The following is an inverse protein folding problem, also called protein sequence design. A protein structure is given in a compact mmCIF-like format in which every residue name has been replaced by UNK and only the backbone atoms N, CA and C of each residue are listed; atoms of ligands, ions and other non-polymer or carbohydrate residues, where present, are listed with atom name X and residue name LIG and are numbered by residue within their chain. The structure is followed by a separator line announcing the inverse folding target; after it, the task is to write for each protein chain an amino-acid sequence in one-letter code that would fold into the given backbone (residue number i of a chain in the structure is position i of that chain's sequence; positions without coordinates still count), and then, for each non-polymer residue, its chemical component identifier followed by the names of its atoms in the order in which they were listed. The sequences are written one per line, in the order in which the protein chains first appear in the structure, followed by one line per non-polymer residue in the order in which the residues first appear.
data_IF_752017073350
#
_entry.id   IF_752017073350
#
_cell.length_a   1.000
_cell.length_b   1.000
_cell.length_c   1.000
_cell.angle_alpha   90.00
_cell.angle_beta   90.00
_cell.angle_gamma   90.00
#
_symmetry.space_group_name_H-M   'P 1'
#
loop_
_entity.id
_entity.type
_entity.pdbx_description
1 polymer ?
#
# COMPACT_ATOMS: atom_id res chain seq x y z
N UNK A 1 -14.91 11.74 21.62
CA UNK A 1 -15.43 10.55 21.06
C UNK A 1 -14.79 9.09 22.32
N UNK A 2 -14.02 9.64 22.58
CA UNK A 2 -13.61 8.55 24.07
C UNK A 2 -14.40 8.78 25.27
N UNK A 3 -14.74 10.20 25.63
CA UNK A 3 -15.27 10.21 27.35
C UNK A 3 -16.83 9.79 26.58
N UNK A 4 -17.22 9.73 25.66
CA UNK A 4 -18.85 9.66 25.12
C UNK A 4 -18.57 7.67 25.02
N UNK A 5 -17.54 7.58 24.31
CA UNK A 5 -17.50 5.19 25.01
C UNK A 5 -17.69 5.31 26.51
N UNK A 6 -16.56 5.74 26.94
CA UNK A 6 -16.74 5.50 29.01
C UNK A 6 -18.22 6.31 29.11
N UNK A 7 -18.68 7.94 28.81
CA UNK A 7 -20.04 7.65 29.53
C UNK A 7 -21.33 6.82 28.82
N UNK A 8 -21.44 6.16 27.90
CA UNK A 8 -22.23 5.61 27.09
C UNK A 8 -21.93 3.83 27.89
N UNK A 9 -20.70 3.81 28.05
CA UNK A 9 -20.38 2.24 28.43
C UNK A 9 -20.00 0.95 26.81
N UNK A 10 -19.77 1.88 26.11
CA UNK A 10 -19.67 1.32 24.45
C UNK A 10 -18.60 0.10 24.53
N UNK A 11 -17.57 0.02 25.39
CA UNK A 11 -16.15 -0.41 24.86
C UNK A 11 -16.37 -2.23 24.60
N UNK A 12 -17.66 -2.60 25.54
CA UNK A 12 -18.15 -4.09 25.42
C UNK A 12 -18.33 -4.85 24.32
N UNK A 13 -18.87 -4.21 23.50
CA UNK A 13 -19.99 -4.05 22.12
C UNK A 13 -18.91 -3.39 20.82
N UNK A 14 -17.98 -2.26 20.92
CA UNK A 14 -17.78 -1.22 20.23
C UNK A 14 -16.36 -1.85 19.49
N UNK A 15 -16.02 -2.25 18.68
CA UNK A 15 -14.48 -1.95 17.93
C UNK A 15 -14.25 -0.67 17.94
N UNK A 16 -12.58 -0.13 18.23
CA UNK A 16 -12.18 0.97 17.86
C UNK A 16 -11.31 1.12 17.23
N UNK A 17 -11.18 1.62 16.13
CA UNK A 17 -10.06 1.71 15.14
C UNK A 17 -9.69 3.45 15.21
N UNK A 18 -8.13 3.65 15.11
CA UNK A 18 -7.57 4.89 15.01
C UNK A 18 -6.90 4.33 14.20
N UNK A 19 -6.51 5.24 12.70
CA UNK A 19 -5.48 5.60 11.64
C UNK A 19 -5.53 6.60 10.99
N UNK A 20 -5.01 6.53 10.30
CA UNK A 20 -4.08 7.40 9.13
C UNK A 20 -4.20 6.86 7.84
N UNK A 21 -4.58 7.45 6.71
CA UNK A 21 -4.55 6.91 5.04
C UNK A 21 -3.23 7.14 4.39
N UNK A 22 -2.19 8.06 5.31
CA UNK A 22 -0.97 8.11 5.07
C UNK A 22 -0.34 8.85 6.08
N UNK A 23 1.08 9.40 5.71
CA UNK A 23 1.98 10.34 7.08
C UNK A 23 1.97 11.53 6.21
N UNK A 24 3.31 12.26 6.75
CA UNK A 24 3.41 13.76 5.94
C UNK A 24 5.41 13.80 6.51
N UNK A 25 6.04 14.26 5.25
CA UNK A 25 7.34 14.67 5.72
C UNK A 25 6.78 16.58 6.24
N UNK A 26 8.28 16.75 7.24
CA UNK A 26 7.67 18.17 7.51
C UNK A 26 9.40 18.92 7.42
N UNK A 27 9.63 17.96 7.10
CA UNK A 27 11.18 18.76 6.68
C UNK A 27 12.54 17.59 6.41
N UNK A 28 11.94 16.50 6.73
CA UNK A 28 12.75 15.15 6.90
C UNK A 28 13.46 14.58 5.56
N UNK A 29 14.40 13.91 5.14
CA UNK A 29 14.79 13.71 3.99
C UNK A 29 15.50 15.03 2.82
N UNK A 30 14.92 16.54 3.47
CA UNK A 30 14.68 17.57 2.54
C UNK A 30 13.20 17.73 2.27
N UNK A 31 12.28 17.42 2.42
CA UNK A 31 11.14 17.27 1.76
C UNK A 31 9.83 17.77 2.75
N UNK A 32 9.19 18.00 1.87
CA UNK A 32 7.68 18.64 2.38
C UNK A 32 6.66 18.00 1.64
N UNK A 33 6.06 17.12 2.20
CA UNK A 33 4.59 16.96 1.16
C UNK A 33 4.56 14.97 1.64
N UNK A 34 4.25 14.35 0.50
CA UNK A 34 3.66 12.91 1.04
C UNK A 34 3.28 12.07 -0.45
N UNK A 35 3.34 13.04 -1.73
CA UNK A 35 3.22 12.20 -2.94
C UNK A 35 4.13 12.65 -4.21
N UNK A 36 5.54 12.95 -4.21
CA UNK A 36 6.65 13.37 -5.08
C UNK A 36 7.82 12.76 -4.59
N UNK A 37 7.74 12.32 -3.12
CA UNK A 37 9.42 11.91 -2.72
C UNK A 37 9.29 10.17 -2.80
N UNK A 38 10.24 9.55 -2.52
CA UNK A 38 10.23 8.23 -1.96
C UNK A 38 8.92 7.80 -0.78
N UNK A 39 8.61 6.71 -0.41
CA UNK A 39 7.79 6.38 0.62
C UNK A 39 8.52 5.93 1.46
N UNK A 40 9.50 7.28 1.96
CA UNK A 40 9.92 6.84 3.63
C UNK A 40 8.62 6.67 4.89
N UNK A 41 9.51 6.18 5.84
CA UNK A 41 8.96 5.52 7.10
C UNK A 41 7.38 6.60 7.12
N UNK A 42 7.98 8.34 7.44
CA UNK A 42 7.30 8.93 7.94
C UNK A 42 5.48 9.20 7.15
N UNK A 43 6.27 8.72 5.93
CA UNK A 43 4.71 8.77 5.15
C UNK A 43 4.11 7.19 5.10
N UNK A 44 5.10 6.31 4.75
CA UNK A 44 3.92 4.76 4.72
C UNK A 44 4.27 3.71 6.02
N UNK A 45 4.62 4.48 7.43
CA UNK A 45 4.43 3.60 8.42
C UNK A 45 4.04 4.47 9.47
N UNK A 46 2.49 4.30 9.04
CA UNK A 46 1.50 4.91 9.33
C UNK A 46 0.83 4.36 10.90
N UNK A 47 -0.10 5.07 12.11
CA UNK A 47 -0.46 4.95 13.29
C UNK A 47 -0.93 3.80 12.98
N UNK A 48 -1.68 2.63 13.65
CA UNK A 48 -2.50 1.84 13.85
C UNK A 48 -3.00 1.21 15.08
N UNK A 49 -4.25 2.09 15.59
CA UNK A 49 -4.83 1.56 17.24
C UNK A 49 -6.13 0.66 16.57
N UNK A 50 -6.09 -0.15 17.36
CA UNK A 50 -7.19 -1.13 17.32
C UNK A 50 -7.50 -1.49 19.16
N UNK A 51 -8.89 -1.30 19.41
CA UNK A 51 -9.29 -1.60 20.74
C UNK A 51 -10.40 -2.74 20.02
N UNK A 52 -10.45 -4.22 20.45
CA UNK A 52 -11.11 -5.05 20.29
C UNK A 52 -11.94 -5.46 21.38
N UNK A 53 -13.21 -5.44 21.64
CA UNK A 53 -14.06 -5.71 22.66
C UNK A 53 -14.02 -7.03 22.66
N UNK A 54 -13.75 -8.35 21.51
CA UNK A 54 -13.05 -9.61 21.87
C UNK A 54 -12.04 -10.03 22.74
N UNK A 55 -11.49 -9.27 22.42
CA UNK A 55 -9.89 -9.36 22.97
C UNK A 55 -9.78 -8.79 24.53
N UNK A 56 -10.32 -7.99 25.40
CA UNK A 56 -10.31 -6.77 26.13
C UNK A 56 -9.22 -7.11 27.01
N UNK A 57 -8.37 -8.36 27.44
CA UNK A 57 -7.42 -8.05 28.25
C UNK A 57 -5.81 -8.07 27.29
N UNK A 58 -5.81 -7.55 26.23
CA UNK A 58 -4.75 -7.26 25.11
C UNK A 58 -4.92 -5.75 24.92
N UNK A 59 -5.09 -4.98 25.88
CA UNK A 59 -5.25 -4.18 26.12
C UNK A 59 -3.45 -3.09 26.72
N UNK A 60 -2.86 -2.15 25.76
CA UNK A 60 -1.73 -1.45 25.90
C UNK A 60 -0.61 -2.28 25.35
N UNK A 61 -0.87 -3.35 24.49
CA UNK A 61 -0.10 -3.85 24.29
C UNK A 61 0.75 -3.49 22.87
N UNK A 62 1.83 -3.47 22.57
CA UNK A 62 2.29 -3.35 21.08
C UNK A 62 2.39 -4.45 20.06
N UNK A 63 2.33 -4.92 18.70
CA UNK A 63 2.35 -5.67 18.21
C UNK A 63 3.07 -5.78 17.22
N UNK A 64 4.01 -6.57 16.58
CA UNK A 64 5.17 -6.36 15.58
C UNK A 64 5.08 -7.29 14.13
N UNK A 65 4.12 -8.45 14.31
CA UNK A 65 3.56 -8.38 13.21
C UNK A 65 3.06 -7.60 11.79
N UNK A 66 3.33 -7.62 10.78
CA UNK A 66 3.10 -6.78 9.71
C UNK A 66 1.92 -6.84 8.88
N UNK A 67 1.71 -5.21 9.06
CA UNK A 67 -0.16 -5.73 8.82
C UNK A 67 0.05 -4.23 7.65
N UNK A 68 -1.41 -4.15 7.23
CA UNK A 68 -1.38 -3.25 6.01
C UNK A 68 -2.95 -2.49 6.01
N UNK A 69 -2.94 -1.45 5.50
CA UNK A 69 -4.52 -0.66 5.62
C UNK A 69 -5.76 -1.71 4.71
N UNK A 70 -5.34 -2.62 3.70
CA UNK A 70 -6.31 -3.50 3.26
C UNK A 70 -6.90 -4.49 3.85
N UNK A 71 -6.28 -4.37 5.37
CA UNK A 71 -6.54 -5.86 6.43
C UNK A 71 -7.74 -4.69 7.25
N UNK A 72 -7.71 -3.56 7.48
CA UNK A 72 -8.94 -2.72 8.02
C UNK A 72 -10.29 -3.42 7.69
N UNK A 73 -10.44 -3.23 6.27
CA UNK A 73 -12.14 -3.61 6.10
C UNK A 73 -12.35 -4.99 6.04
N UNK A 74 -11.21 -5.92 6.26
CA UNK A 74 -11.43 -7.52 6.30
C UNK A 74 -11.57 -7.27 8.12
N UNK A 75 -10.86 -6.62 8.62
CA UNK A 75 -11.27 -7.25 10.17
C UNK A 75 -12.74 -6.67 10.48
N UNK A 76 -13.16 -6.01 10.37
CA UNK A 76 -14.30 -4.84 10.31
C UNK A 76 -15.05 -5.92 9.67
N UNK A 77 -15.35 -6.08 8.82
CA UNK A 77 -16.23 -7.42 8.23
C UNK A 77 -16.33 -8.73 8.65
N UNK A 78 -15.10 -8.96 9.51
CA UNK A 78 -14.39 -10.60 10.32
C UNK A 78 -15.72 -10.14 12.10
N UNK A 79 -15.07 -8.75 12.32
CA UNK A 79 -16.02 -8.62 13.38
C UNK A 79 -17.50 -8.48 13.47
N UNK A 80 -18.15 -8.58 12.18
CA UNK A 80 -19.32 -8.67 12.06
C UNK A 80 -19.79 -10.07 11.61
N UNK A 81 -19.11 -10.83 11.60
CA UNK A 81 -19.41 -12.05 11.14
C UNK A 81 -19.35 -12.42 9.84
N UNK A 82 -19.30 -11.71 8.84
CA UNK A 82 -19.73 -11.83 7.57
C UNK A 82 -18.50 -12.27 7.28
N UNK A 83 -18.72 -13.06 5.56
CA UNK A 83 -17.42 -13.55 4.53
C UNK A 83 -16.54 -12.58 3.98
N UNK A 84 -15.77 -12.39 4.16
CA UNK A 84 -14.67 -12.25 2.74
C UNK A 84 -15.07 -11.92 1.82
N UNK A 85 -15.15 -11.14 0.75
CA UNK A 85 -15.35 -11.24 -0.44
C UNK A 85 -14.41 -11.95 -1.26
N UNK A 86 -14.13 -12.85 -2.66
CA UNK A 86 -13.37 -13.67 -2.89
C UNK A 86 -12.26 -12.50 -3.63
N UNK A 87 -12.37 -11.34 -4.20
CA UNK A 87 -11.23 -10.01 -4.30
C UNK A 87 -10.74 -9.43 -3.21
N UNK A 88 -11.04 -9.42 -2.11
CA UNK A 88 -10.50 -8.69 -0.94
C UNK A 88 -9.01 -9.84 -0.43
N UNK A 89 -8.35 -8.72 -0.83
CA UNK A 89 -6.68 -8.96 -0.32
C UNK A 89 -6.43 -9.20 0.94
N UNK A 90 -6.75 -8.36 1.45
CA UNK A 90 -6.71 -7.99 3.48
C UNK A 90 -6.91 -8.83 4.10
N UNK A 91 -6.40 -9.41 5.41
CA UNK A 91 -6.75 -10.03 5.98
C UNK A 91 -7.57 -9.60 7.24
N UNK A 92 -8.03 -11.03 8.00
CA UNK A 92 -8.61 -10.20 9.67
C UNK A 92 -7.37 -10.21 10.03
N UNK A 93 -7.31 -9.09 11.10
CA UNK A 93 -6.34 -9.09 11.96
C UNK A 93 -6.45 -9.22 13.40
N UNK A 94 -7.71 -9.98 14.15
CA UNK A 94 -8.10 -10.56 15.40
C UNK A 94 -6.96 -11.34 15.62
N UNK A 95 -5.61 -12.19 14.81
CA UNK A 95 -4.89 -13.58 15.07
C UNK A 95 -3.52 -12.37 16.02
N UNK A 96 -3.60 -11.02 15.19
CA UNK A 96 -2.49 -10.35 15.30
C UNK A 96 -2.88 -9.12 16.70
N UNK A 97 -3.96 -9.19 16.47
CA UNK A 97 -4.69 -7.96 18.02
C UNK A 97 -4.63 -9.72 19.24
N UNK A 98 -4.75 -10.38 19.12
CA UNK A 98 -4.85 -11.57 20.43
C UNK A 98 -3.50 -12.43 20.41
N UNK A 99 -2.75 -12.65 19.27
CA UNK A 99 -1.36 -13.66 19.74
C UNK A 99 -0.29 -12.54 19.33
N UNK A 100 0.06 -12.05 18.44
CA UNK A 100 1.05 -11.09 17.72
C UNK A 100 1.08 -12.28 16.29
N UNK A 101 0.42 -13.31 16.00
CA UNK A 101 0.38 -13.72 14.37
C UNK A 101 1.02 -13.12 13.68
N UNK A 102 1.78 -13.65 12.73
CA UNK A 102 1.78 -12.69 11.90
C UNK A 102 0.76 -13.42 10.64
N UNK A 103 0.29 -12.42 9.64
CA UNK A 103 -0.89 -12.50 8.64
C UNK A 103 0.13 -12.30 7.30
N UNK A 104 0.95 -11.93 7.27
CA UNK A 104 1.93 -11.70 5.83
C UNK A 104 2.97 -11.81 6.04
N UNK A 105 3.94 -12.22 5.08
CA UNK A 105 5.74 -11.63 5.21
C UNK A 105 5.78 -10.43 4.84
N UNK A 106 5.26 -10.08 3.62
CA UNK A 106 5.54 -8.71 2.97
C UNK A 106 4.49 -7.76 3.31
N UNK A 107 4.87 -6.60 2.93
CA UNK A 107 3.50 -5.23 2.54
C UNK A 107 4.25 -4.50 1.64
N UNK A 108 3.64 -4.10 0.26
CA UNK A 108 3.87 -3.69 -0.53
C UNK A 108 3.26 -2.13 -0.45
N UNK A 109 3.76 -1.35 -1.26
CA UNK A 109 3.29 0.40 -0.87
C UNK A 109 3.90 1.11 -2.14
N UNK A 110 3.21 1.99 -1.72
CA UNK A 110 3.91 3.38 -3.15
C UNK A 110 3.22 4.07 -3.58
N UNK A 111 3.85 5.16 -4.37
CA UNK A 111 3.08 5.97 -5.45
C UNK A 111 3.01 5.92 -6.67
N UNK A 112 1.54 6.12 -7.24
CA UNK A 112 1.13 5.51 -8.80
C UNK A 112 2.37 6.38 -9.63
N UNK A 113 3.20 5.47 -10.68
CA UNK A 113 3.98 6.13 -11.60
C UNK A 113 5.64 6.19 -10.78
N UNK A 114 5.98 6.26 -9.19
CA UNK A 114 7.03 6.32 -8.87
C UNK A 114 7.70 4.84 -8.43
N UNK A 115 8.36 4.50 -7.41
CA UNK A 115 8.73 3.38 -6.65
C UNK A 115 7.73 2.82 -6.41
N UNK A 116 7.70 1.37 -6.47
CA UNK A 116 7.30 0.52 -5.51
C UNK A 116 8.08 -0.16 -4.61
N UNK A 117 7.23 -0.63 -3.87
CA UNK A 117 8.34 -0.23 -2.09
C UNK A 117 7.74 -1.22 -1.54
N UNK A 118 8.59 -2.42 -0.64
CA UNK A 118 8.18 -3.58 -0.32
C UNK A 118 9.17 -3.53 1.45
N UNK A 119 8.51 -3.88 2.05
CA UNK A 119 8.85 -4.30 3.42
C UNK A 119 8.43 -5.43 3.99
N UNK A 120 9.78 -5.91 4.74
CA UNK A 120 9.49 -7.64 5.74
C UNK A 120 9.32 -7.04 6.98
N UNK A 121 9.41 -5.92 7.15
CA UNK A 121 9.42 -4.92 8.82
C UNK A 121 10.46 -4.45 9.28
N UNK A 122 11.86 -5.57 8.81
CA UNK A 122 12.88 -4.92 8.48
C UNK A 122 14.03 -4.30 7.55
N UNK A 123 13.63 -4.47 6.42
CA UNK A 123 14.14 -3.84 5.35
C UNK A 123 13.50 -3.55 4.45
N UNK A 124 13.28 -2.08 4.11
CA UNK A 124 12.50 -1.48 3.34
C UNK A 124 13.60 -1.13 1.46
N UNK A 125 12.67 -2.14 1.09
CA UNK A 125 13.21 -1.97 -0.77
C UNK A 125 12.63 -0.83 -1.31
N UNK A 126 12.82 -0.02 -1.78
CA UNK A 126 11.55 0.97 -2.68
C UNK A 126 12.51 0.52 -4.50
N UNK A 127 11.80 -0.18 -5.27
CA UNK A 127 12.19 -0.23 -6.65
C UNK A 127 11.77 0.92 -7.66
N UNK A 128 13.18 1.61 -8.09
CA UNK A 128 12.95 2.42 -9.13
C UNK A 128 12.04 1.95 -10.18
N UNK A 129 11.41 2.89 -11.41
CA UNK A 129 11.10 2.46 -12.49
C UNK A 129 12.20 2.43 -13.53
N UNK A 130 12.54 1.11 -14.17
CA UNK A 130 13.45 1.05 -15.19
C UNK A 130 13.54 1.22 -16.58
N UNK A 131 12.50 1.54 -16.91
CA UNK A 131 11.48 1.84 -18.25
C UNK A 131 11.06 3.10 -18.21
N UNK A 132 11.45 4.33 -18.03
CA UNK A 132 10.87 5.55 -17.66
C UNK A 132 10.01 5.77 -19.42
N UNK A 133 10.30 5.63 -19.60
CA UNK A 133 9.49 5.67 -21.17
C UNK A 133 8.15 4.83 -21.26
N UNK A 134 7.75 3.70 -20.78
CA UNK A 134 6.90 2.86 -20.90
C UNK A 134 5.48 3.88 -19.96
N UNK A 135 4.43 4.72 -21.12
CA UNK A 135 3.31 5.18 -20.12
C UNK A 135 3.11 4.82 -19.25
N UNK A 136 2.55 5.94 -18.55
CA UNK A 136 1.86 5.49 -17.67
C UNK A 136 -0.14 5.12 -17.81
N UNK A 137 -1.36 4.08 -17.46
CA UNK A 137 -2.30 3.97 -17.60
C UNK A 137 -3.37 3.85 -16.43
N UNK A 138 -4.19 4.60 -16.27
CA UNK A 138 -5.85 4.65 -15.65
C UNK A 138 -6.42 3.51 -15.83
N UNK A 139 -6.47 2.54 -15.29
CA UNK A 139 -7.81 1.76 -15.43
C UNK A 139 -9.17 2.29 -14.65
N UNK A 140 -10.16 2.47 -14.95
CA UNK A 140 -10.80 2.91 -14.70
C UNK A 140 -12.78 2.74 -15.68
N UNK A 141 -13.66 2.84 -14.30
CA UNK A 141 -15.07 3.11 -15.11
C UNK A 141 -15.43 4.47 -14.65
N UNK A 142 -14.69 5.18 -13.94
CA UNK A 142 -15.37 6.59 -13.77
C UNK A 142 -15.10 7.06 -15.02
N UNK A 143 -15.89 8.02 -15.50
CA UNK A 143 -15.85 9.61 -16.61
C UNK A 143 -14.90 10.35 -16.29
N UNK A 144 -14.55 10.53 -15.07
CA UNK A 144 -13.56 11.47 -14.78
C UNK A 144 -12.25 11.04 -14.06
N UNK A 145 -11.32 11.77 -13.55
CA UNK A 145 -10.40 11.63 -12.56
C UNK A 145 -11.15 11.68 -11.18
N UNK A 146 -10.51 11.75 -9.89
CA UNK A 146 -10.94 11.50 -9.05
C UNK A 146 -11.94 13.30 -8.75
N UNK A 147 -10.71 14.36 -9.29
CA UNK A 147 -11.03 16.06 -8.84
C UNK A 147 -10.98 16.43 -10.20
N UNK A 148 -11.17 15.83 -11.56
CA UNK A 148 -11.12 16.87 -12.12
C UNK A 148 -12.07 15.95 -13.31
N UNK A 149 -11.81 16.63 -14.80
CA UNK A 149 -12.19 15.80 -15.89
C UNK A 149 -11.04 15.23 -17.05
N UNK A 150 -10.97 14.59 -17.48
CA UNK A 150 -10.26 14.29 -18.23
C UNK A 150 -9.76 15.18 -19.39
N UNK A 151 -8.71 15.38 -19.62
CA UNK A 151 -8.16 16.27 -20.91
C UNK A 151 -8.65 15.65 -22.19
N UNK A 152 -9.12 16.74 -23.20
CA UNK A 152 -9.18 16.03 -24.49
C UNK A 152 -7.83 14.93 -24.91
N UNK A 153 -6.58 15.06 -24.80
CA UNK A 153 -5.47 14.75 -24.65
C UNK A 153 -5.73 13.33 -24.18
N UNK A 154 -6.15 12.92 -22.92
CA UNK A 154 -5.88 11.75 -21.98
C UNK A 154 -7.29 10.98 -22.92
N UNK A 155 -8.59 11.50 -23.33
CA UNK A 155 -9.74 10.94 -23.95
C UNK A 155 -9.71 10.87 -25.29
N UNK A 156 -8.55 11.31 -26.07
CA UNK A 156 -8.20 11.10 -27.36
C UNK A 156 -7.05 9.35 -27.14
N UNK A 157 -6.73 8.92 -26.24
CA UNK A 157 -5.96 7.82 -25.80
C UNK A 157 -6.59 6.74 -25.30
N UNK A 158 -8.02 6.63 -24.70
CA UNK A 158 -8.99 5.90 -24.38
C UNK A 158 -9.37 4.53 -25.21
N UNK A 159 -8.72 3.77 -24.90
CA UNK A 159 -9.32 2.25 -24.79
C UNK A 159 -9.67 1.42 -24.37
N UNK A 160 -10.96 0.52 -24.89
CA UNK A 160 -11.34 -0.72 -23.83
C UNK A 160 -10.41 -1.71 -23.48
N UNK A 161 -9.95 -2.02 -22.09
CA UNK A 161 -9.71 -2.79 -21.90
C UNK A 161 -10.90 -3.85 -20.83
N UNK A 162 -10.53 -5.46 -21.50
CA UNK A 162 -10.73 -6.60 -20.95
C UNK A 162 -10.42 -6.25 -19.09
N UNK A 163 -11.74 -6.87 -18.71
CA UNK A 163 -11.45 -6.82 -17.15
C UNK A 163 -10.52 -7.73 -16.50
N UNK A 164 -9.99 -7.15 -15.09
CA UNK A 164 -8.75 -7.67 -14.07
C UNK A 164 -9.75 -8.69 -13.44
N UNK A 165 -9.06 -9.33 -12.70
CA UNK A 165 -9.09 -10.09 -11.63
C UNK A 165 -10.19 -8.84 -10.31
N UNK A 166 -9.37 -7.81 -9.91
CA UNK A 166 -9.72 -6.73 -9.38
C UNK A 166 -10.80 -5.88 -9.68
N UNK A 167 -11.15 -5.99 -10.96
CA UNK A 167 -12.45 -5.30 -11.73
C UNK A 167 -13.56 -6.44 -11.76
N UNK A 168 -13.70 -7.74 -11.30
CA UNK A 168 -14.17 -9.08 -11.57
C UNK A 168 -14.93 -9.52 -12.81
N UNK A 169 -13.59 -8.85 -13.67
CA UNK A 169 -13.70 -9.37 -15.25
C UNK A 169 -14.48 -7.91 -15.65
N UNK A 170 -14.83 -6.75 -15.31
CA UNK A 170 -15.84 -6.35 -16.00
C UNK A 170 -14.92 -5.49 -16.52
N UNK A 171 -14.83 -5.27 -18.03
CA UNK A 171 -14.09 -4.26 -18.78
C UNK A 171 -14.08 -2.74 -18.31
N UNK A 172 -12.88 -2.25 -18.78
CA UNK A 172 -12.68 -1.06 -17.94
C UNK A 172 -12.27 0.09 -18.88
N UNK A 173 -12.00 1.43 -18.95
CA UNK A 173 -11.51 2.41 -19.71
C UNK A 173 -10.11 2.42 -19.21
N UNK A 174 -9.38 2.25 -20.16
CA UNK A 174 -7.70 2.38 -20.40
C UNK A 174 -7.67 3.75 -20.77
N UNK A 175 -6.80 4.80 -20.45
CA UNK A 175 -6.58 5.82 -20.50
C UNK A 175 -4.95 6.03 -19.85
N UNK A 176 -4.01 6.59 -21.24
CA UNK A 176 -3.05 6.98 -20.98
C UNK A 176 -2.98 8.29 -20.03
N UNK A 177 -2.57 8.23 -18.82
CA UNK A 177 -2.34 9.29 -18.31
C UNK A 177 -1.29 10.43 -18.39
N UNK A 178 -1.27 11.71 -18.44
CA UNK A 178 -0.40 12.74 -18.56
C UNK A 178 0.23 12.63 -16.85
N UNK A 179 0.10 12.51 -15.99
CA UNK A 179 0.21 12.33 -14.32
C UNK A 179 1.95 12.53 -14.75
N UNK A 180 1.87 13.96 -13.66
CA UNK A 180 3.22 14.53 -14.09
C UNK A 180 4.07 14.05 -12.91
N UNK A 181 3.36 12.85 -11.75
CA UNK A 181 4.36 12.28 -10.38
C UNK A 181 5.61 11.88 -11.41
N UNK A 182 6.48 12.45 -11.13
CA UNK A 182 7.90 12.28 -11.06
C UNK A 182 8.49 11.36 -10.41
N UNK A 183 8.86 10.28 -10.25
CA UNK A 183 10.09 9.79 -9.40
C UNK A 183 11.02 10.83 -9.69
N UNK A 184 11.19 11.72 -8.39
CA UNK A 184 12.27 12.30 -8.17
C UNK A 184 13.38 11.62 -7.98
N UNK A 185 13.55 10.89 -7.09
CA UNK A 185 14.49 9.81 -7.28
C UNK A 185 14.63 8.50 -7.74
N UNK A 186 15.78 8.78 -8.83
CA UNK A 186 15.82 8.11 -10.18
C UNK A 186 16.84 6.31 -10.09
N UNK A 187 16.98 6.50 -8.75
CA UNK A 187 17.73 4.67 -8.30
C UNK A 187 16.99 4.52 -7.59
N UNK A 188 17.00 3.05 -7.29
CA UNK A 188 16.80 2.07 -6.05
C UNK A 188 17.36 2.47 -4.87
N UNK A 189 16.36 2.57 -4.05
CA UNK A 189 16.82 2.43 -2.56
C UNK A 189 16.52 1.23 -1.59
N UNK A 190 17.51 1.19 -0.93
CA UNK A 190 17.32 0.00 0.33
C UNK A 190 17.91 0.49 1.23
N UNK A 191 16.92 -0.16 2.89
CA UNK A 191 17.10 0.15 4.17
C UNK A 191 17.10 -1.06 5.07
N UNK A 192 18.06 -1.23 5.89
CA UNK A 192 17.59 -2.07 7.45
C UNK A 192 17.31 -0.96 8.42
N UNK A 193 15.86 -1.01 8.91
CA UNK A 193 15.79 -0.14 9.92
C UNK A 193 15.78 -0.60 11.14
N UNK A 194 16.86 -1.62 11.58
CA UNK A 194 17.25 -1.98 12.59
C UNK A 194 18.76 -1.48 12.70
N UNK A 195 19.11 -0.71 11.65
CA UNK A 195 20.53 -0.42 11.50
C UNK A 195 20.36 1.42 11.25
N UNK A 196 19.44 1.61 10.41
CA UNK A 196 18.92 2.98 10.40
C UNK A 196 17.44 3.38 9.82
N UNK A 197 16.57 3.25 11.60
CA UNK A 197 14.68 3.97 11.48
C UNK A 197 14.69 4.61 11.12
N UNK A 198 15.90 5.44 10.71
CA UNK A 198 15.09 6.83 9.48
C UNK A 198 15.43 7.30 8.56
N UNK A 199 15.74 5.81 7.66
CA UNK A 199 16.50 6.15 6.25
C UNK A 199 17.00 7.28 6.01
N UNK A 200 18.50 7.37 6.36
CA UNK A 200 18.90 8.51 6.51
C UNK A 200 19.90 7.86 5.10
N UNK A 201 20.33 6.69 5.23
CA UNK A 201 21.56 6.10 4.35
C UNK A 201 21.33 5.00 3.54
N UNK A 202 20.78 4.87 2.40
CA UNK A 202 20.22 3.85 1.88
C UNK A 202 22.08 2.68 1.54
N UNK A 203 21.71 1.45 1.83
CA UNK A 203 22.90 0.39 1.26
C UNK A 203 22.58 -0.01 0.12
N UNK A 204 24.08 -0.41 0.20
CA UNK A 204 24.02 -1.40 -1.39
C UNK A 204 22.83 -2.34 -1.27
N UNK A 205 22.00 -2.73 -2.62
CA UNK A 205 21.44 -3.70 -2.98
C UNK A 205 22.14 -4.97 -2.67
N UNK A 206 21.97 -5.77 -1.82
CA UNK A 206 22.34 -7.29 -1.87
C UNK A 206 21.39 -8.37 -2.01
N UNK A 207 21.69 -9.55 -1.92
CA UNK A 207 20.79 -10.59 -1.54
C UNK A 207 19.30 -10.77 -1.47
N UNK A 208 19.00 -9.83 -0.21
CA UNK A 208 17.99 -9.73 0.32
C UNK A 208 16.55 -9.06 -0.48
N UNK A 209 17.85 -7.75 -1.06
CA UNK A 209 16.91 -7.09 -1.77
C UNK A 209 16.61 -7.19 -3.10
N UNK A 210 17.17 -8.33 -3.73
CA UNK A 210 17.20 -9.31 -4.88
C UNK A 210 15.44 -10.23 -4.34
N UNK A 211 15.89 -10.52 -3.49
CA UNK A 211 14.65 -11.75 -2.99
C UNK A 211 13.64 -10.54 -2.69
N UNK A 212 13.27 -9.28 -2.08
CA UNK A 212 12.58 -8.28 -2.07
C UNK A 212 12.19 -7.86 -3.57
N UNK A 213 12.91 -7.97 -4.83
CA UNK A 213 12.40 -7.64 -6.10
C UNK A 213 11.69 -8.58 -6.62
N UNK A 214 11.76 -9.66 -6.44
CA UNK A 214 11.42 -11.33 -6.75
C UNK A 214 9.93 -10.92 -6.07
N UNK A 215 9.71 -10.83 -4.90
CA UNK A 215 8.41 -10.74 -4.28
C UNK A 215 7.45 -9.62 -4.69
N UNK A 216 8.37 -8.54 -5.04
CA UNK A 216 7.39 -7.01 -5.66
C UNK A 216 6.82 -8.19 -6.93
N UNK A 217 7.42 -8.07 -7.90
CA UNK A 217 7.24 -9.07 -9.50
C UNK A 217 6.03 -10.40 -9.36
N UNK A 218 6.30 -11.28 -7.73
CA UNK A 218 5.09 -11.98 -7.56
C UNK A 218 3.91 -11.75 -7.22
N UNK A 219 4.01 -10.68 -6.05
CA UNK A 219 2.69 -9.93 -5.54
C UNK A 219 1.91 -9.32 -6.78
N UNK A 220 2.85 -8.48 -7.54
CA UNK A 220 2.20 -7.39 -8.87
C UNK A 220 1.78 -9.20 -9.88
N UNK A 221 2.36 -10.30 -10.29
CA UNK A 221 1.25 -11.05 -11.06
C UNK A 221 0.39 -11.66 -9.99
N UNK A 222 0.18 -11.98 -9.08
CA UNK A 222 -1.08 -12.42 -8.14
C UNK A 222 -1.68 -11.53 -7.86
N UNK A 223 -1.71 -9.91 -8.18
CA UNK A 223 -2.80 -9.08 -8.18
C UNK A 223 -3.34 -8.31 -9.72
N UNK A 224 -2.88 -9.76 -10.42
CA UNK A 224 -3.40 -9.20 -11.78
C UNK A 224 -2.85 -8.02 -12.23
N UNK A 225 -1.66 -7.43 -12.28
CA UNK A 225 -1.16 -6.02 -12.67
C UNK A 225 -1.29 -5.97 -13.91
N UNK A 226 -1.33 -4.58 -14.64
CA UNK A 226 -1.46 -4.46 -16.05
C UNK A 226 0.47 -5.09 -16.65
N UNK A 227 0.74 -5.59 -17.82
CA UNK A 227 1.59 -6.02 -18.57
C UNK A 227 2.76 -4.78 -18.57
N UNK A 228 2.11 -3.83 -18.37
CA UNK A 228 3.03 -2.34 -19.17
C UNK A 228 3.83 -2.02 -17.48
N UNK A 229 3.64 -2.04 -15.94
CA UNK A 229 3.78 -2.12 -15.13
C UNK A 229 5.35 -3.48 -15.03
N UNK A 230 4.60 -4.35 -15.47
CA UNK A 230 5.72 -5.48 -15.16
C UNK A 230 7.32 -4.89 -16.35
N UNK A 231 6.81 -4.11 -17.55
CA UNK A 231 7.65 -3.42 -18.10
C UNK A 231 8.41 -2.47 -17.90
N UNK A 232 7.69 -1.56 -16.80
CA UNK A 232 8.34 -0.56 -16.40
C UNK A 232 9.05 -0.92 -15.37
N UNK A 233 9.02 -1.89 -14.93
CA UNK A 233 9.70 -2.54 -13.72
C UNK A 233 10.98 -3.43 -13.82
N UNK A 234 10.97 -3.78 -15.30
CA UNK A 234 12.31 -4.18 -15.95
C UNK A 234 11.70 -5.86 -15.53
N UNK A 235 10.79 -6.18 -14.98
CA UNK A 235 10.22 -7.43 -14.83
C UNK A 235 9.74 -8.30 -16.30
N UNK A 236 9.87 -8.23 -17.69
CA UNK A 236 9.60 -8.81 -18.24
C UNK A 236 10.74 -10.42 -18.86
N UNK A 237 11.89 -10.18 -18.37
CA UNK A 237 13.00 -11.28 -19.05
C UNK A 237 13.42 -12.21 -17.71
N UNK A 238 12.14 -12.70 -16.91
CA UNK A 238 12.18 -13.78 -15.50
C UNK A 238 11.11 -14.79 -15.79
#
# INVERSE_FOLDING_TARGET
ILDLVDEKNLWKGTMLIVNTDHGYLLGEHGYWAKNYMPCYNEVAHIPLFIWDPRHPEEKNVSRKALVQTIDIPATILKFFGLELPGDMMGQDLERVISRDEKVREFGIFGVFGAHICITDGRYVYMRAPENKDIPLFEYTLMPTHMMSFFTEKELGTMERQEGFSFTKGLPVMKIQTDSKIRCIEEKDLFFDLEQDPFQEKPIAPGPVARLMCEEIRKIMTEADAPKELHKRFGFEHF
#
